data_IF_302111192307
#
_entry.id   IF_302111192307
#
_cell.length_a   1.000
_cell.length_b   1.000
_cell.length_c   1.000
_cell.angle_alpha   90.00
_cell.angle_beta   90.00
_cell.angle_gamma   90.00
#
_symmetry.space_group_name_H-M   'P 1'
#
loop_
_entity.id
_entity.type
_entity.pdbx_description
1 polymer ?
#
# COMPACT_ATOMS: atom_id res chain seq x y z
N UNK A 1 -2.58 -30.93 12.30
CA UNK A 1 -3.20 -29.81 12.36
C UNK A 1 -3.90 -29.37 11.23
N UNK A 2 -5.62 -29.43 10.53
CA UNK A 2 -5.66 -28.72 9.43
C UNK A 2 -5.87 -27.52 10.07
N UNK A 3 -4.96 -27.31 8.47
CA UNK A 3 -4.83 -25.52 8.71
C UNK A 3 -6.35 -24.90 7.67
N UNK A 4 -6.46 -23.80 8.98
CA UNK A 4 -7.99 -22.63 8.41
C UNK A 4 -7.73 -22.47 7.18
N UNK A 5 -9.33 -22.59 6.82
CA UNK A 5 -8.78 -21.70 5.33
C UNK A 5 -9.93 -20.41 5.12
N UNK A 6 -10.13 -19.86 4.04
CA UNK A 6 -10.88 -18.83 4.57
C UNK A 6 -12.42 -19.12 4.24
N UNK A 7 -13.49 -18.37 4.26
CA UNK A 7 -14.72 -18.24 4.60
C UNK A 7 -15.30 -18.10 3.37
N UNK A 8 -14.64 -17.29 2.67
CA UNK A 8 -15.20 -16.83 0.93
C UNK A 8 -14.05 -16.10 0.29
N UNK A 9 -14.73 -16.76 -0.79
CA UNK A 9 -13.05 -16.09 -2.28
C UNK A 9 -12.86 -14.59 -1.82
N UNK A 10 -14.40 -13.76 -1.89
CA UNK A 10 -13.88 -11.78 -1.72
C UNK A 10 -13.28 -11.88 -0.28
N UNK A 11 -13.12 -12.74 0.35
CA UNK A 11 -12.32 -12.47 1.45
C UNK A 11 -11.29 -12.88 1.80
N UNK A 12 -10.66 -13.73 1.17
CA UNK A 12 -9.25 -14.05 0.13
C UNK A 12 -9.03 -12.89 -0.63
N UNK A 13 -9.73 -12.34 -1.48
CA UNK A 13 -8.81 -11.64 -2.96
C UNK A 13 -9.13 -10.26 -1.60
N UNK A 14 -9.65 -9.89 -1.23
CA UNK A 14 -9.88 -8.47 -0.46
C UNK A 14 -8.74 -8.22 0.54
N UNK A 15 -8.25 -9.53 0.93
CA UNK A 15 -6.91 -9.86 2.32
C UNK A 15 -5.97 -9.72 1.83
N UNK A 16 -5.96 -10.34 0.37
CA UNK A 16 -4.86 -10.01 -0.14
C UNK A 16 -4.17 -9.33 -0.89
N UNK A 17 -5.52 -8.48 -1.43
CA UNK A 17 -5.18 -7.05 -2.30
C UNK A 17 -4.71 -6.36 -0.85
N UNK A 18 -4.99 -6.56 0.27
CA UNK A 18 -4.83 -5.41 1.38
C UNK A 18 -3.58 -5.25 1.87
N UNK A 19 -2.61 -6.74 1.81
CA UNK A 19 -1.44 -6.76 1.52
C UNK A 19 -0.74 -6.18 1.10
N UNK A 20 -1.10 -5.83 -0.62
CA UNK A 20 -0.81 -5.47 -1.65
C UNK A 20 -0.48 -3.90 -1.51
N UNK A 21 -2.25 -3.74 -1.22
CA UNK A 21 -2.74 -2.43 -1.03
C UNK A 21 -2.16 -1.60 0.15
N UNK A 22 -1.31 -0.72 -0.34
CA UNK A 22 -0.77 -0.13 1.32
C UNK A 22 0.08 1.30 1.26
N UNK A 23 0.80 2.10 1.93
CA UNK A 23 1.38 3.07 1.35
C UNK A 23 2.09 3.00 0.38
N UNK A 24 2.97 2.16 -0.24
CA UNK A 24 3.33 2.04 -1.76
C UNK A 24 2.45 2.37 -3.13
N UNK A 25 1.24 2.00 -2.72
CA UNK A 25 0.38 2.24 -3.56
C UNK A 25 -0.20 4.07 -3.85
N UNK A 26 -0.36 4.38 -2.39
CA UNK A 26 -0.81 6.39 -2.32
C UNK A 26 0.01 6.70 -2.06
N UNK A 27 0.81 6.57 -1.34
CA UNK A 27 2.30 7.53 -1.44
C UNK A 27 4.02 7.57 -2.51
N UNK A 28 4.33 6.04 -2.67
CA UNK A 28 5.47 5.78 -3.43
C UNK A 28 4.64 5.53 -4.87
N UNK A 29 4.05 5.34 -5.25
CA UNK A 29 3.42 4.83 -7.08
C UNK A 29 3.34 6.74 -7.25
N UNK A 30 2.14 7.01 -6.66
CA UNK A 30 2.41 8.84 -7.35
C UNK A 30 3.91 9.57 -7.49
N UNK A 31 4.47 9.70 -6.26
CA UNK A 31 6.09 10.35 -5.70
C UNK A 31 6.79 9.75 -7.00
N UNK A 32 7.15 8.33 -7.34
CA UNK A 32 7.85 7.87 -8.22
C UNK A 32 7.72 8.52 -9.56
N UNK A 33 5.90 8.14 -10.12
CA UNK A 33 5.14 8.49 -11.29
C UNK A 33 5.55 9.95 -11.27
N UNK A 34 5.32 10.95 -10.64
CA UNK A 34 5.55 12.53 -10.79
C UNK A 34 6.98 12.94 -11.34
N UNK A 35 7.73 11.99 -10.99
CA UNK A 35 9.21 11.78 -10.61
C UNK A 35 9.96 11.37 -12.11
N UNK A 36 9.25 10.52 -13.02
CA UNK A 36 9.83 9.66 -13.65
C UNK A 36 8.61 9.68 -14.93
N UNK A 37 8.75 10.97 -15.18
CA UNK A 37 7.77 10.82 -16.59
C UNK A 37 6.68 11.11 -16.50
N UNK A 38 6.03 11.09 -15.46
CA UNK A 38 3.88 10.73 -15.28
C UNK A 38 3.48 9.76 -16.26
N UNK A 39 3.16 9.65 -17.74
CA UNK A 39 2.26 8.40 -18.21
C UNK A 39 3.32 7.70 -18.77
N UNK A 40 4.57 7.98 -19.22
CA UNK A 40 5.44 6.76 -20.04
C UNK A 40 6.00 5.96 -18.59
N UNK A 41 6.36 6.11 -16.89
CA UNK A 41 6.52 5.44 -16.04
C UNK A 41 4.79 5.02 -16.11
N UNK A 42 4.14 4.85 -16.00
CA UNK A 42 2.53 4.29 -15.41
C UNK A 42 2.41 3.24 -16.65
N UNK A 43 3.03 3.72 -17.77
CA UNK A 43 2.95 2.29 -19.01
C UNK A 43 3.75 1.09 -18.53
N UNK A 44 5.21 1.68 -18.16
CA UNK A 44 6.21 0.24 -18.03
C UNK A 44 5.93 -0.37 -16.80
N UNK A 45 5.28 0.40 -15.92
CA UNK A 45 4.49 -0.19 -14.58
C UNK A 45 3.45 -1.19 -15.16
N UNK A 46 2.71 -1.04 -15.90
CA UNK A 46 1.35 -1.62 -15.96
C UNK A 46 2.08 -2.81 -16.72
N UNK A 47 3.10 -2.46 -17.54
CA UNK A 47 3.84 -3.75 -18.48
C UNK A 47 4.24 -4.54 -17.64
N UNK A 48 5.04 -4.23 -16.48
CA UNK A 48 6.14 -5.09 -15.53
C UNK A 48 4.77 -5.99 -14.77
N UNK A 49 3.74 -5.08 -14.45
CA UNK A 49 3.06 -5.97 -13.69
C UNK A 49 2.27 -7.44 -14.33
N UNK A 50 2.13 -6.90 -15.74
CA UNK A 50 1.69 -8.12 -16.47
C UNK A 50 2.57 -9.24 -16.96
N UNK A 51 3.79 -8.61 -17.31
CA UNK A 51 5.08 -9.64 -17.19
C UNK A 51 5.79 -10.38 -15.97
N UNK A 52 5.61 -9.92 -15.24
CA UNK A 52 6.58 -9.90 -14.09
C UNK A 52 5.64 -9.94 -12.50
N UNK A 53 4.73 -9.38 -12.52
CA UNK A 53 3.89 -9.19 -11.35
C UNK A 53 2.72 -10.25 -10.98
N UNK A 54 2.31 -10.17 -12.00
CA UNK A 54 0.81 -11.55 -12.29
C UNK A 54 1.82 -12.94 -12.08
N UNK A 55 3.14 -13.42 -13.06
CA UNK A 55 3.90 -15.21 -12.69
C UNK A 55 4.10 -15.17 -11.37
N UNK A 56 4.89 -13.78 -10.84
CA UNK A 56 5.48 -14.41 -9.52
C UNK A 56 4.21 -14.34 -8.29
N UNK A 57 3.70 -13.30 -8.28
CA UNK A 57 2.55 -13.49 -7.54
C UNK A 57 1.90 -15.08 -7.66
N UNK A 58 1.44 -15.13 -8.70
CA UNK A 58 0.98 -16.72 -9.11
C UNK A 58 1.77 -18.19 -8.68
N UNK A 59 3.00 -17.63 -8.40
CA UNK A 59 4.23 -18.34 -7.94
C UNK A 59 4.61 -18.71 -6.28
N UNK A 60 4.16 -17.87 -5.78
CA UNK A 60 4.11 -17.46 -4.30
C UNK A 60 2.90 -18.12 -4.32
N UNK A 61 1.88 -17.56 -4.34
CA UNK A 61 0.80 -18.51 -4.05
C UNK A 61 0.42 -20.12 -4.01
N UNK A 62 0.94 -20.18 -5.50
CA UNK A 62 1.25 -22.20 -5.61
C UNK A 62 2.30 -22.59 -4.62
N UNK A 63 3.56 -21.90 -4.27
CA UNK A 63 4.21 -22.69 -3.01
C UNK A 63 3.62 -22.41 -2.19
N UNK A 64 3.01 -21.10 -1.69
CA UNK A 64 1.90 -21.58 -0.16
C UNK A 64 0.68 -22.52 -0.06
N UNK A 65 0.39 -22.40 -0.85
CA UNK A 65 -0.76 -24.06 -1.36
C UNK A 65 -0.28 -25.35 -1.21
N UNK A 66 1.13 -25.31 -2.26
CA UNK A 66 1.67 -26.22 -2.20
C UNK A 66 2.48 -27.01 -0.66
N UNK A 67 2.91 -25.87 0.38
CA UNK A 67 3.88 -26.69 1.85
C UNK A 67 2.59 -26.45 2.60
N UNK A 68 1.14 -25.76 2.76
CA UNK A 68 0.62 -24.91 3.71
C UNK A 68 1.21 -24.48 4.92
N UNK A 69 2.35 -24.03 4.65
CA UNK A 69 3.05 -23.24 5.62
C UNK A 69 3.65 -22.39 5.73
N UNK A 70 4.11 -21.09 6.34
CA UNK A 70 4.99 -19.76 6.16
C UNK A 70 6.28 -19.85 5.15
N UNK A 71 6.86 -18.51 4.85
CA UNK A 71 7.78 -18.75 4.22
C UNK A 71 8.87 -19.76 4.62
N UNK A 72 9.23 -19.38 5.72
CA UNK A 72 10.67 -20.64 5.98
C UNK A 72 10.20 -22.06 6.05
N UNK A 73 9.41 -22.38 6.85
CA UNK A 73 9.06 -23.58 6.37
C UNK A 73 8.68 -24.25 4.90
N UNK A 74 7.72 -23.27 4.23
CA UNK A 74 7.39 -23.48 2.45
C UNK A 74 8.92 -23.96 2.24
N UNK A 75 9.97 -22.92 2.17
CA UNK A 75 11.28 -23.21 1.35
C UNK A 75 11.99 -24.73 1.91
N UNK A 76 11.57 -25.39 2.91
CA UNK A 76 12.08 -26.07 3.62
C UNK A 76 11.25 -27.49 3.11
N UNK A 77 10.16 -27.86 3.33
CA UNK A 77 9.22 -28.58 2.68
C UNK A 77 9.52 -28.75 1.05
N UNK A 78 9.78 -27.65 0.31
CA UNK A 78 9.60 -27.42 -1.28
C UNK A 78 11.09 -27.57 -1.72
N UNK A 79 12.33 -27.61 -0.83
CA UNK A 79 13.56 -27.80 -2.08
C UNK A 79 14.13 -28.98 -2.06
N UNK A 80 14.84 -29.85 -2.86
CA UNK A 80 15.85 -30.79 -3.54
C UNK A 80 16.18 -30.65 -2.29
N UNK A 81 16.84 -32.76 -1.92
CA UNK A 81 17.81 -32.81 -1.11
C UNK A 81 19.47 -31.99 -1.77
N UNK A 82 20.12 -31.58 -1.58
CA UNK A 82 21.62 -30.48 -1.53
C UNK A 82 21.22 -29.09 -2.28
N UNK A 83 20.06 -28.75 -2.63
CA UNK A 83 19.77 -27.45 -2.29
C UNK A 83 19.45 -26.32 -1.32
N UNK A 84 19.94 -25.20 -1.28
CA UNK A 84 19.82 -24.21 -0.07
C UNK A 84 18.80 -23.01 0.01
N UNK A 85 17.53 -23.45 -0.76
CA UNK A 85 16.61 -22.13 -0.89
C UNK A 85 15.85 -21.90 0.10
N UNK A 86 16.13 -22.93 1.20
CA UNK A 86 15.33 -22.04 2.83
C UNK A 86 16.61 -20.98 3.17
N UNK A 87 17.17 -20.73 2.47
CA UNK A 87 18.23 -19.62 3.06
C UNK A 87 17.52 -17.85 2.47
N UNK A 88 16.46 -18.38 1.62
CA UNK A 88 15.87 -17.40 0.80
C UNK A 88 14.74 -17.27 1.49
N UNK A 89 14.29 -18.15 2.66
CA UNK A 89 13.24 -18.11 3.17
C UNK A 89 13.35 -17.42 4.84
N UNK A 90 14.64 -17.59 5.18
CA UNK A 90 14.96 -16.62 6.22
C UNK A 90 15.39 -15.05 5.70
N UNK A 91 15.61 -14.33 4.83
CA UNK A 91 16.17 -13.35 3.89
C UNK A 91 14.59 -12.88 4.41
N UNK A 92 13.85 -13.57 3.27
CA UNK A 92 12.31 -13.01 3.16
C UNK A 92 11.39 -12.94 4.67
N UNK A 93 11.80 -13.21 5.65
CA UNK A 93 11.33 -13.44 7.10
C UNK A 93 12.17 -12.19 7.57
N UNK A 94 13.44 -11.91 7.49
CA UNK A 94 13.96 -10.67 7.97
C UNK A 94 13.42 -9.76 7.41
N UNK A 95 13.42 -9.96 5.76
CA UNK A 95 12.55 -8.56 5.10
C UNK A 95 11.05 -7.87 5.71
N UNK A 96 10.58 -8.88 6.07
CA UNK A 96 8.55 -8.71 6.57
C UNK A 96 9.27 -8.08 8.27
N UNK A 97 10.26 -8.26 9.12
CA UNK A 97 10.79 -7.74 10.43
C UNK A 97 10.40 -6.18 9.94
N UNK A 98 11.95 -5.96 8.84
CA UNK A 98 12.20 -4.78 8.59
C UNK A 98 11.36 -3.88 8.11
N UNK A 99 9.97 -4.64 7.27
CA UNK A 99 9.09 -3.81 6.81
C UNK A 99 8.01 -3.51 8.04
N UNK A 100 7.45 -4.41 8.82
CA UNK A 100 6.74 -4.11 9.67
C UNK A 100 7.38 -2.64 10.99
N UNK A 101 8.44 -2.24 11.24
CA UNK A 101 8.97 -1.48 11.73
C UNK A 101 8.76 -0.07 11.18
N UNK A 102 9.14 -0.28 9.82
CA UNK A 102 8.61 0.50 8.88
C UNK A 102 7.22 1.19 9.28
N UNK A 103 6.09 -0.18 8.93
CA UNK A 103 4.82 -0.09 8.32
C UNK A 103 4.16 0.83 9.57
N UNK A 104 4.63 -0.19 11.22
CA UNK A 104 3.95 0.48 12.05
C UNK A 104 4.27 1.78 12.29
N UNK A 105 5.39 2.36 12.39
CA UNK A 105 5.75 3.33 12.74
C UNK A 105 4.81 4.82 11.72
N UNK A 106 4.81 4.17 10.29
CA UNK A 106 4.19 5.20 10.01
C UNK A 106 2.62 4.99 9.76
N UNK A 107 2.43 4.18 9.86
CA UNK A 107 0.78 3.91 10.12
C UNK A 107 0.71 4.75 11.28
N UNK A 108 0.84 4.43 12.76
CA UNK A 108 1.09 5.67 13.46
C UNK A 108 0.67 7.17 13.58
N UNK A 109 1.53 7.48 12.57
CA UNK A 109 1.44 9.01 11.89
C UNK A 109 0.09 8.82 11.37
N UNK A 110 -0.48 8.26 10.74
CA UNK A 110 -1.55 8.46 9.65
C UNK A 110 -2.57 8.34 10.48
N UNK A 111 -2.63 7.56 11.43
CA UNK A 111 -3.76 7.48 12.28
C UNK A 111 -3.75 8.73 13.38
N UNK A 112 -2.36 9.62 14.07
CA UNK A 112 -2.20 10.58 14.36
C UNK A 112 -2.73 11.70 13.74
N UNK A 113 -2.40 11.62 12.49
CA UNK A 113 -3.10 12.58 11.86
C UNK A 113 -4.51 12.68 11.25
N UNK A 114 -5.07 11.59 11.10
CA UNK A 114 -6.27 11.39 10.91
C UNK A 114 -7.34 12.22 12.22
N UNK A 115 -6.93 11.43 13.56
CA UNK A 115 -6.95 11.83 15.33
C UNK A 115 -7.13 13.79 15.01
N UNK A 116 -6.35 13.83 14.59
CA UNK A 116 -6.00 15.66 14.65
C UNK A 116 -7.11 16.26 13.46
N UNK A 117 -7.10 15.92 12.57
CA UNK A 117 -8.24 16.16 11.72
C UNK A 117 -9.71 16.27 12.59
N UNK A 118 -10.00 15.05 13.13
CA UNK A 118 -11.28 14.94 13.51
C UNK A 118 -11.54 15.56 14.62
N UNK A 119 -10.47 16.06 15.54
CA UNK A 119 -9.92 16.83 16.73
C UNK A 119 -10.33 18.28 16.46
N UNK A 120 -9.34 18.49 15.27
CA UNK A 120 -9.71 20.35 14.66
C UNK A 120 -8.33 20.74 15.22
N UNK A 121 -7.49 19.81 15.54
CA UNK A 121 -5.83 20.42 16.13
C UNK A 121 -5.42 20.69 14.61
N UNK A 122 -5.76 20.04 13.17
CA UNK A 122 -5.31 21.06 11.81
C UNK A 122 -6.30 22.06 11.79
N UNK A 123 -6.03 23.34 12.02
CA UNK A 123 -6.24 24.27 10.65
C UNK A 123 -6.16 25.22 9.62
N UNK A 124 -6.58 26.07 9.21
CA UNK A 124 -6.14 26.71 8.17
C UNK A 124 -5.09 27.46 8.25
N UNK A 125 -4.60 27.76 9.86
CA UNK A 125 -3.33 28.65 9.76
C UNK A 125 -2.09 27.47 10.68
N UNK A 126 -2.43 26.69 10.31
CA UNK A 126 -1.22 25.38 11.12
C UNK A 126 -0.05 25.34 9.90
N UNK A 127 0.83 25.49 10.53
CA UNK A 127 2.08 25.05 9.53
C UNK A 127 2.38 23.31 9.66
N UNK A 128 1.89 23.22 8.29
CA UNK A 128 2.35 21.55 8.17
C UNK A 128 3.57 20.95 8.47
N UNK A 129 4.38 22.33 8.16
CA UNK A 129 6.13 21.28 7.55
C UNK A 129 6.36 21.52 9.11
N UNK A 130 6.03 21.94 10.39
CA UNK A 130 6.26 22.41 11.58
C UNK A 130 5.85 21.23 12.49
N UNK A 131 4.04 20.81 11.97
CA UNK A 131 3.64 19.87 12.38
C UNK A 131 4.26 18.75 12.74
N UNK A 132 4.89 18.30 11.40
CA UNK A 132 5.32 17.31 10.64
C UNK A 132 6.79 16.93 11.41
N UNK A 133 7.35 18.11 11.86
CA UNK A 133 8.82 18.04 12.37
C UNK A 133 8.68 17.48 13.49
N UNK A 134 7.26 18.54 14.18
CA UNK A 134 7.32 17.94 15.72
C UNK A 134 6.57 16.39 15.97
N UNK A 135 6.22 16.17 15.38
CA UNK A 135 5.97 14.54 15.11
C UNK A 135 7.07 13.95 15.36
N UNK A 136 8.11 13.95 13.74
CA UNK A 136 9.15 13.22 14.20
C UNK A 136 9.91 13.49 15.56
N UNK A 137 10.11 14.87 16.02
CA UNK A 137 11.01 15.34 17.12
C UNK A 137 10.75 14.95 18.26
N UNK A 138 9.24 14.26 18.26
CA UNK A 138 8.40 13.45 19.74
C UNK A 138 8.74 11.99 19.83
N UNK A 139 9.87 11.64 20.00
CA UNK A 139 9.75 9.84 20.21
C UNK A 139 8.89 9.38 20.71
N UNK A 140 7.98 10.13 21.78
CA UNK A 140 6.71 9.13 22.81
C UNK A 140 5.36 9.26 21.99
N UNK A 141 5.24 10.11 21.09
CA UNK A 141 4.21 10.67 20.14
C UNK A 141 4.70 9.65 19.17
N UNK A 142 5.41 9.55 18.87
CA UNK A 142 5.66 8.26 17.89
C UNK A 142 5.43 6.61 18.41
N UNK A 143 5.89 6.86 19.59
CA UNK A 143 5.87 5.04 20.33
C UNK A 143 4.38 4.75 20.56
N UNK A 144 3.73 5.64 21.27
CA UNK A 144 2.47 5.79 21.42
C UNK A 144 1.11 5.32 20.34
N UNK A 145 1.42 6.16 18.97
CA UNK A 145 0.45 5.91 17.84
C UNK A 145 0.88 4.53 17.48
N UNK A 146 2.32 4.61 17.68
CA UNK A 146 3.11 2.68 16.80
C UNK A 146 2.53 1.99 17.62
N UNK A 147 2.16 2.02 19.10
CA UNK A 147 1.71 0.99 19.76
C UNK A 147 0.21 0.70 19.71
N UNK A 148 -0.65 1.82 19.44
CA UNK A 148 -1.71 1.48 19.15
C UNK A 148 -1.99 0.79 18.21
N UNK A 149 -1.46 0.84 16.50
CA UNK A 149 -1.55 0.13 15.98
C UNK A 149 -1.10 -1.44 16.10
N UNK A 150 -0.17 -1.64 16.51
CA UNK A 150 0.49 -2.94 16.85
C UNK A 150 -0.69 -3.62 17.42
N UNK A 151 -1.44 -2.98 19.01
CA UNK A 151 -2.39 -3.99 19.58
C UNK A 151 -3.00 -4.24 18.63
N UNK A 152 -3.67 -2.97 17.91
CA UNK A 152 -5.39 -3.73 17.02
C UNK A 152 -5.05 -4.60 15.86
N UNK A 153 -3.19 -4.41 15.37
CA UNK A 153 -3.35 -6.04 14.73
C UNK A 153 -2.86 -6.47 15.27
N UNK A 154 -2.34 -6.82 16.47
CA UNK A 154 -2.27 -8.48 17.45
C UNK A 154 -3.49 -8.49 17.67
N UNK A 155 -4.60 -7.79 18.06
CA UNK A 155 -5.84 -8.26 18.45
C UNK A 155 -6.47 -9.04 17.21
N UNK A 156 -6.39 -8.47 15.95
CA UNK A 156 -7.20 -8.55 14.95
C UNK A 156 -6.81 -10.12 14.45
N UNK A 157 -4.97 -10.08 14.77
CA UNK A 157 -4.88 -11.50 14.61
C UNK A 157 -5.01 -12.90 15.58
N UNK A 158 -5.03 -12.11 16.56
CA UNK A 158 -5.25 -13.01 17.84
C UNK A 158 -6.62 -13.76 17.94
N UNK A 159 -7.71 -13.06 17.45
CA UNK A 159 -9.19 -13.91 16.54
C UNK A 159 -9.27 -14.65 15.54
N UNK A 160 -8.01 -15.00 15.08
CA UNK A 160 -7.76 -16.47 14.05
C UNK A 160 -8.00 -15.49 12.97
N UNK A 161 -7.92 -16.47 11.65
CA UNK A 161 -8.34 -16.39 9.89
C UNK A 161 -9.95 -15.78 10.00
N UNK A 162 -10.29 -16.35 10.20
CA UNK A 162 -11.94 -16.07 9.63
C UNK A 162 -12.69 -15.05 10.35
N UNK A 163 -12.41 -15.28 11.87
CA UNK A 163 -13.18 -14.38 12.56
C UNK A 163 -12.72 -12.50 12.66
N UNK A 164 -10.81 -12.71 12.81
CA UNK A 164 -10.25 -11.80 12.31
C UNK A 164 -9.69 -11.01 11.62
N UNK A 165 -8.58 -11.98 11.05
CA UNK A 165 -8.10 -11.56 9.75
C UNK A 165 -9.05 -11.17 8.84
N UNK A 166 -9.93 -12.23 8.12
CA UNK A 166 -10.72 -11.93 6.87
C UNK A 166 -11.72 -11.07 7.75
N UNK A 167 -12.49 -11.34 8.33
CA UNK A 167 -13.60 -10.47 8.51
C UNK A 167 -13.57 -9.04 8.64
N UNK A 168 -12.42 -8.51 9.45
CA UNK A 168 -12.24 -6.85 9.59
C UNK A 168 -11.18 -6.52 8.41
N UNK A 169 -10.06 -7.08 7.82
CA UNK A 169 -9.55 -6.49 6.71
C UNK A 169 -10.69 -6.63 5.55
N UNK A 170 -11.58 -7.51 5.12
CA UNK A 170 -13.28 -7.05 4.34
C UNK A 170 -13.44 -5.54 4.33
N UNK A 171 -14.06 -5.53 5.75
CA UNK A 171 -14.85 -4.45 5.77
C UNK A 171 -13.79 -3.03 5.51
N UNK A 172 -12.42 -3.10 6.07
CA UNK A 172 -11.34 -2.23 6.06
C UNK A 172 -11.53 -1.79 4.53
N UNK A 173 -10.95 -3.00 3.49
CA UNK A 173 -11.09 -2.90 2.18
C UNK A 173 -12.10 -2.08 1.47
N UNK A 174 -13.06 -2.83 1.88
CA UNK A 174 -15.04 -2.31 1.35
C UNK A 174 -14.74 -0.55 1.42
N UNK A 175 -14.45 -0.27 3.02
CA UNK A 175 -14.64 1.25 3.16
C UNK A 175 -13.45 2.04 2.50
N UNK A 176 -12.36 1.40 2.59
CA UNK A 176 -11.34 2.21 1.67
C UNK A 176 -11.45 2.15 -0.05
N UNK A 177 -11.65 1.32 -0.54
CA UNK A 177 -12.37 0.89 -1.78
C UNK A 177 -13.61 2.13 -2.01
N UNK A 178 -14.52 2.31 -1.22
CA UNK A 178 -15.60 3.88 -1.14
C UNK A 178 -14.73 4.98 -0.99
N UNK A 179 -13.90 5.04 -0.07
CA UNK A 179 -12.98 6.27 0.16
C UNK A 179 -12.63 7.03 -0.58
N UNK A 180 -11.47 5.92 -1.44
CA UNK A 180 -10.59 6.23 -2.91
C UNK A 180 -11.64 6.67 -3.87
N UNK A 181 -12.60 5.93 -4.08
CA UNK A 181 -13.14 6.40 -5.08
C UNK A 181 -14.00 8.10 -5.25
N UNK A 182 -14.65 8.12 -3.86
CA UNK A 182 -15.43 9.59 -3.03
C UNK A 182 -14.13 10.28 -3.38
N UNK A 183 -12.73 10.72 -2.96
CA UNK A 183 -11.92 11.35 -2.93
C UNK A 183 -11.40 11.93 -4.03
N UNK A 184 -11.16 10.56 -5.22
CA UNK A 184 -10.99 10.84 -6.56
C UNK A 184 -12.09 11.50 -7.20
N UNK A 185 -13.33 11.32 -6.99
CA UNK A 185 -14.23 12.16 -7.69
C UNK A 185 -14.18 13.42 -7.25
N UNK A 186 -13.94 13.88 -5.67
CA UNK A 186 -13.86 15.15 -5.49
C UNK A 186 -12.58 16.01 -5.97
N UNK A 187 -11.66 15.03 -5.98
CA UNK A 187 -10.35 15.77 -6.81
C UNK A 187 -10.30 16.27 -8.22
N UNK A 188 -10.74 15.77 -8.78
CA UNK A 188 -11.62 15.73 -9.83
C UNK A 188 -12.28 16.90 -10.26
N UNK A 189 -12.93 17.44 -9.23
CA UNK A 189 -14.05 18.39 -9.72
C UNK A 189 -13.05 19.86 -9.25
N UNK A 190 -12.18 19.83 -8.72
CA UNK A 190 -11.44 20.87 -8.45
C UNK A 190 -10.71 21.65 -9.59
N UNK A 191 -10.84 23.11 -9.37
CA UNK A 191 -9.97 23.79 -10.94
C UNK A 191 -8.77 23.49 -10.68
N UNK A 192 -8.33 23.19 -11.84
CA UNK A 192 -7.13 22.82 -12.20
C UNK A 192 -6.48 21.78 -12.51
N UNK A 193 -8.07 20.59 -11.97
CA UNK A 193 -7.80 19.08 -12.06
C UNK A 193 -7.39 18.23 -13.59
N UNK A 194 -7.98 19.19 -14.55
CA UNK A 194 -7.34 18.67 -15.99
C UNK A 194 -5.83 18.87 -15.90
N UNK A 195 -5.21 19.93 -15.42
CA UNK A 195 -3.43 20.05 -15.61
C UNK A 195 -3.25 19.15 -14.65
N UNK A 196 -3.07 18.75 -13.83
CA UNK A 196 -3.01 17.23 -12.86
C UNK A 196 -2.87 15.68 -13.00
N UNK A 197 -4.34 15.97 -13.98
CA UNK A 197 -4.43 14.61 -15.06
C UNK A 197 -3.37 14.22 -16.35
N UNK A 198 -3.18 15.38 -16.54
CA UNK A 198 -2.57 15.84 -18.17
C UNK A 198 -0.91 15.08 -17.27
N UNK A 199 -0.26 15.87 -16.51
CA UNK A 199 0.99 15.78 -15.39
C UNK A 199 0.82 14.21 -15.21
N UNK A 200 -0.22 13.10 -14.82
CA UNK A 200 0.07 12.01 -14.28
C UNK A 200 0.01 11.24 -15.56
N UNK A 201 -0.76 11.34 -16.32
CA UNK A 201 -1.33 10.31 -17.52
C UNK A 201 -0.80 10.69 -18.74
N UNK A 202 -0.14 11.92 -19.25
CA UNK A 202 0.55 11.73 -20.31
C UNK A 202 2.12 12.13 -20.19
N UNK A 203 3.04 11.32 -21.29
CA UNK A 203 4.15 11.41 -21.23
C UNK A 203 5.28 12.14 -21.26
N UNK A 204 5.96 12.96 -19.95
CA UNK A 204 6.31 14.05 -20.53
C UNK A 204 8.02 13.97 -20.88
N UNK A 205 8.76 14.32 -22.24
CA UNK A 205 9.56 13.64 -22.70
C UNK A 205 10.83 14.69 -22.54
N UNK A 206 10.74 15.91 -21.61
CA UNK A 206 11.42 16.59 -21.04
C UNK A 206 11.76 15.76 -19.84
N UNK A 207 10.70 15.11 -19.10
CA UNK A 207 11.69 14.58 -17.98
C UNK A 207 12.03 12.91 -18.37
N UNK A 208 11.95 12.55 -19.55
CA UNK A 208 12.25 11.12 -19.56
C UNK A 208 14.02 11.82 -20.50
N UNK A 209 13.93 12.65 -21.10
CA UNK A 209 15.37 12.60 -21.47
C UNK A 209 16.37 13.18 -19.95
N UNK A 210 15.93 13.99 -18.74
CA UNK A 210 16.49 14.18 -17.59
C UNK A 210 16.79 13.13 -16.92
N UNK A 211 16.11 12.34 -16.34
CA UNK A 211 16.00 10.85 -15.71
C UNK A 211 17.06 9.92 -16.15
N UNK A 212 16.24 9.90 -17.80
CA UNK A 212 16.89 8.61 -18.85
C UNK A 212 16.02 7.60 -18.73
N UNK A 213 15.62 7.26 -19.94
CA UNK A 213 14.64 6.67 -19.65
C UNK A 213 15.09 4.81 -19.14
N UNK A 214 16.16 4.47 -19.08
CA UNK A 214 17.02 3.16 -18.48
C UNK A 214 16.60 3.50 -17.11
N UNK A 215 16.28 4.19 -16.38
CA UNK A 215 16.32 4.51 -15.03
C UNK A 215 14.69 4.43 -14.48
N UNK A 216 13.77 5.09 -15.46
CA UNK A 216 12.52 5.16 -15.51
C UNK A 216 11.82 3.62 -15.59
N UNK A 217 13.06 2.70 -16.58
CA UNK A 217 12.59 1.22 -16.46
C UNK A 217 12.84 0.46 -15.15
N UNK A 218 13.69 1.04 -14.67
CA UNK A 218 14.14 0.43 -14.05
C UNK A 218 13.15 0.40 -12.16
N UNK A 219 13.35 1.87 -12.52
CA UNK A 219 12.09 2.22 -11.24
C UNK A 219 10.65 1.98 -11.40
N UNK A 220 10.37 1.60 -12.60
CA UNK A 220 8.81 1.45 -13.05
C UNK A 220 9.24 -0.39 -12.76
N UNK A 221 9.80 -1.39 -12.74
CA UNK A 221 10.25 -2.50 -12.28
C UNK A 221 10.19 -2.74 -11.01
N UNK A 222 11.01 -1.74 -10.10
CA UNK A 222 11.21 -1.93 -9.02
C UNK A 222 9.26 -1.52 -8.65
N UNK A 223 8.91 -0.64 -8.67
CA UNK A 223 7.21 -0.45 -8.28
C UNK A 223 6.66 -1.62 -8.58
N UNK A 224 6.95 -2.48 -9.89
CA UNK A 224 5.82 -3.40 -9.95
C UNK A 224 5.87 -4.69 -8.79
N UNK A 225 7.33 -5.47 -8.51
CA UNK A 225 7.43 -6.03 -7.52
C UNK A 225 7.35 -5.30 -6.22
N UNK A 226 7.29 -3.65 -5.73
CA UNK A 226 7.09 -4.07 -4.52
C UNK A 226 5.10 -3.38 -4.21
N UNK A 227 4.93 -2.83 -5.28
CA UNK A 227 3.54 -3.13 -4.54
C UNK A 227 2.56 -4.22 -4.47
N UNK A 228 3.15 -5.55 -5.60
CA UNK A 228 2.69 -6.85 -4.88
C UNK A 228 2.95 -7.16 -3.54
N UNK A 229 3.92 -6.56 -2.99
CA UNK A 229 4.55 -7.06 -1.95
C UNK A 229 4.60 -8.45 -2.10
N UNK A 230 5.24 -9.00 -3.33
CA UNK A 230 5.90 -10.15 -3.85
C UNK A 230 7.92 -10.29 -3.82
N UNK A 231 8.44 -11.20 -3.13
CA UNK A 231 9.74 -11.59 -2.99
C UNK A 231 9.95 -11.97 -1.56
N UNK A 232 9.02 -11.31 -0.80
CA UNK A 232 9.34 -11.26 0.74
C UNK A 232 8.51 -12.80 1.05
N UNK A 233 7.54 -13.69 0.46
CA UNK A 233 7.00 -14.50 0.42
C UNK A 233 5.46 -13.93 1.45
N UNK A 234 5.20 -13.17 1.29
CA UNK A 234 4.06 -12.32 2.45
C UNK A 234 2.64 -13.28 1.54
N UNK A 235 2.69 -13.22 0.12
CA UNK A 235 1.90 -13.85 -0.81
C UNK A 235 1.79 -15.80 -0.49
N UNK A 236 2.61 -16.22 -0.08
CA UNK A 236 3.16 -17.90 0.57
C UNK A 236 1.47 -17.82 1.89
N UNK A 237 1.98 -16.85 2.41
CA UNK A 237 0.87 -17.35 3.80
C UNK A 237 -0.49 -17.39 3.62
N UNK A 238 -0.98 -16.46 2.34
CA UNK A 238 -2.29 -16.48 2.00
C UNK A 238 -2.78 -17.88 0.93
N UNK A 239 -1.62 -18.10 -0.39
CA UNK A 239 -1.76 -19.38 -0.99
C UNK A 239 -1.83 -20.21 0.10
N UNK A 240 -1.32 -20.49 1.16
CA UNK A 240 -1.44 -21.70 2.17
C UNK A 240 -2.86 -21.96 2.37
N UNK A 241 -3.67 -20.62 2.73
CA UNK A 241 -5.17 -21.13 3.04
C UNK A 241 -5.77 -21.42 1.93
N UNK A 242 -5.37 -21.39 0.72
CA UNK A 242 -6.62 -21.38 -0.53
C UNK A 242 -6.46 -23.21 -1.15
N UNK A 243 -7.49 -23.63 -1.06
CA UNK A 243 -7.82 -25.27 -1.53
C UNK A 243 -7.69 -25.25 -3.39
N UNK A 244 -7.29 -26.87 -3.53
CA UNK A 244 -7.16 -26.98 -5.29
C UNK A 244 -8.12 -26.27 -5.97
N UNK A 245 -9.60 -26.04 -5.54
CA UNK A 245 -10.65 -25.92 -6.62
C UNK A 245 -10.55 -24.09 -7.10
N UNK A 246 -9.19 -23.51 -6.37
CA UNK A 246 -9.11 -22.26 -7.08
C UNK A 246 -8.26 -22.45 -8.01
N UNK A 247 -8.59 -21.69 -9.44
CA UNK A 247 -7.30 -21.32 -10.39
C UNK A 247 -6.23 -20.04 -9.60
N UNK A 248 -4.91 -20.15 -9.23
CA UNK A 248 -4.36 -19.46 -8.71
C UNK A 248 -3.87 -18.09 -9.76
N UNK A 249 -3.68 -17.87 -10.87
CA UNK A 249 -3.84 -17.14 -11.85
C UNK A 249 -4.61 -15.84 -12.02
N UNK A 250 -5.81 -16.89 -11.78
CA UNK A 250 -6.74 -15.89 -11.80
C UNK A 250 -7.33 -15.11 -10.53
N UNK A 251 -6.80 -16.00 -9.33
CA UNK A 251 -6.77 -14.77 -7.94
C UNK A 251 -5.52 -13.67 -7.98
N UNK A 252 -4.32 -14.06 -8.64
CA UNK A 252 -3.53 -13.34 -9.19
C UNK A 252 -3.88 -12.03 -9.50
N UNK A 253 -4.55 -12.06 -10.94
CA UNK A 253 -5.17 -11.31 -11.69
C UNK A 253 -5.63 -10.27 -11.04
N UNK A 254 -6.84 -10.51 -10.53
CA UNK A 254 -7.80 -9.98 -9.90
C UNK A 254 -7.01 -9.30 -8.40
N UNK A 255 -6.46 -9.99 -7.42
CA UNK A 255 -5.25 -8.79 -6.63
C UNK A 255 -4.67 -7.87 -7.64
N UNK A 256 -4.09 -8.12 -8.43
CA UNK A 256 -3.43 -6.90 -9.20
C UNK A 256 -4.13 -5.76 -9.71
N UNK A 257 -5.05 -6.26 -10.07
CA UNK A 257 -6.40 -5.23 -10.76
C UNK A 257 -6.67 -4.53 -9.70
N UNK A 258 -7.18 -4.92 -8.23
CA UNK A 258 -7.46 -3.77 -7.47
C UNK A 258 -6.38 -3.30 -6.87
N UNK A 259 -5.25 -3.74 -6.59
CA UNK A 259 -3.96 -2.99 -7.10
C UNK A 259 -3.78 -1.84 -7.56
N UNK A 260 -3.86 -2.12 -8.78
CA UNK A 260 -3.50 -0.81 -9.89
C UNK A 260 -4.48 0.01 -9.31
N UNK A 261 -5.77 -0.60 -9.19
CA UNK A 261 -7.13 0.44 -9.05
C UNK A 261 -6.58 1.47 -8.15
N UNK A 262 -6.35 0.96 -7.06
CA UNK A 262 -5.95 1.78 -5.81
C UNK A 262 -4.70 2.85 -6.21
N UNK A 263 -3.41 2.48 -6.84
CA UNK A 263 -2.51 3.85 -7.33
C UNK A 263 -2.35 4.13 -7.97
N UNK A 264 -3.44 3.69 -9.11
CA UNK A 264 -3.88 4.73 -10.09
C UNK A 264 -4.80 5.73 -9.74
N UNK A 265 -5.96 5.38 -8.91
CA UNK A 265 -6.82 6.52 -7.85
C UNK A 265 -5.61 7.19 -7.18
N UNK A 266 -4.87 6.58 -6.20
CA UNK A 266 -4.38 7.45 -5.40
C UNK A 266 -3.71 8.55 -6.63
N UNK A 267 -2.86 8.23 -7.82
CA UNK A 267 -2.52 9.43 -8.65
C UNK A 267 -3.46 10.42 -9.05
N UNK A 268 -4.55 9.95 -9.34
CA UNK A 268 -6.04 11.17 -9.57
C UNK A 268 -6.81 11.78 -8.36
N UNK A 269 -6.26 11.26 -6.92
CA UNK A 269 -6.32 12.03 -5.96
C UNK A 269 -5.43 13.06 -5.79
N UNK A 270 -3.74 13.03 -6.01
CA UNK A 270 -3.06 13.61 -5.62
C UNK A 270 -2.45 14.31 -6.75
N UNK A 271 -2.22 14.18 -7.93
CA UNK A 271 -2.02 14.74 -8.72
C UNK A 271 -2.99 16.64 -9.11
N UNK A 272 -4.15 15.72 -9.49
CA UNK A 272 -4.94 17.01 -10.04
C UNK A 272 -5.07 17.67 -8.49
N UNK A 273 -5.17 17.64 -7.20
CA UNK A 273 -4.90 18.19 -5.84
C UNK A 273 -3.76 19.24 -5.76
N UNK A 274 -2.52 18.44 -5.92
CA UNK A 274 -1.83 19.35 -5.65
C UNK A 274 -1.65 20.72 -6.94
N UNK A 275 -1.61 20.38 -8.11
CA UNK A 275 -1.46 21.07 -9.50
C UNK A 275 -2.85 22.14 -9.27
N UNK A 276 -3.99 21.69 -8.92
CA UNK A 276 -5.27 23.10 -8.33
C UNK A 276 -4.36 24.29 -7.37
N UNK A 277 -3.49 23.63 -6.67
CA UNK A 277 -3.18 24.43 -5.60
C UNK A 277 -1.46 24.76 -5.61
N UNK A 278 -1.06 24.98 -6.52
CA UNK A 278 0.59 25.26 -7.46
C UNK A 278 1.19 24.26 -6.58
N UNK A 279 1.02 23.77 -5.73
CA UNK A 279 2.11 22.73 -4.89
C UNK A 279 2.90 21.33 -5.57
N UNK A 280 4.33 21.62 -5.05
CA UNK A 280 4.98 20.53 -5.83
C UNK A 280 4.72 18.70 -5.32
N UNK A 281 4.55 17.97 -6.57
CA UNK A 281 4.43 16.59 -5.90
C UNK A 281 5.52 15.66 -5.58
N UNK A 282 6.48 16.13 -5.21
CA UNK A 282 8.02 15.71 -5.91
C UNK A 282 9.13 15.34 -4.56
N UNK A 283 8.21 15.89 -2.92
CA UNK A 283 8.84 16.14 -1.69
C UNK A 283 8.89 14.90 -0.73
N UNK A 284 8.62 13.26 -2.02
CA UNK A 284 9.09 12.20 -0.77
C UNK A 284 7.52 11.85 0.18
N UNK A 285 8.14 11.47 1.59
CA UNK A 285 7.13 11.45 2.53
C UNK A 285 6.56 12.53 2.67
N UNK A 286 7.28 13.89 2.86
CA UNK A 286 6.46 15.35 2.97
C UNK A 286 5.21 15.50 1.79
N UNK A 287 4.86 14.55 0.93
CA UNK A 287 4.31 14.53 0.10
C UNK A 287 2.79 14.56 1.12
N UNK A 288 2.64 13.42 1.95
CA UNK A 288 1.39 13.11 2.49
C UNK A 288 1.33 14.20 3.72
N UNK A 289 2.36 13.90 4.29
CA UNK A 289 2.54 14.61 5.93
C UNK A 289 2.75 16.09 5.59
N UNK A 290 2.97 16.71 4.79
CA UNK A 290 3.01 18.29 4.61
C UNK A 290 2.52 19.22 3.24
N UNK A 291 2.53 18.10 2.41
CA UNK A 291 2.04 19.27 0.92
C UNK A 291 0.34 18.62 0.85
N UNK A 292 0.08 17.28 1.08
CA UNK A 292 -1.69 17.41 1.38
C UNK A 292 -2.51 17.72 2.31
N UNK A 293 -1.98 18.01 3.53
CA UNK A 293 -2.29 18.95 4.75
C UNK A 293 -2.68 20.52 4.02
N UNK A 294 -1.25 20.82 3.11
CA UNK A 294 -1.70 22.51 2.85
C UNK A 294 -2.34 22.48 1.51
N UNK A 295 -3.08 21.48 0.68
CA UNK A 295 -3.70 21.21 -0.27
C UNK A 295 -4.83 21.37 0.62
N UNK A 296 -5.56 20.31 1.80
CA UNK A 296 -6.52 20.57 2.57
C UNK A 296 -6.59 21.98 3.23
N UNK A 297 -6.05 22.29 3.71
CA UNK A 297 -5.98 24.07 4.34
C UNK A 297 -6.90 24.94 3.49
N UNK A 298 -6.60 24.71 1.88
CA UNK A 298 -7.15 25.57 1.06
C UNK A 298 -8.28 25.24 0.64
N UNK A 299 -8.82 24.04 0.56
CA UNK A 299 -9.79 23.29 0.20
C UNK A 299 -11.33 24.07 1.02
N UNK A 300 -12.36 23.84 0.39
CA UNK A 300 -13.50 24.44 1.19
C UNK A 300 -13.68 23.03 1.61
N UNK A 301 -13.96 22.66 3.25
CA UNK A 301 -14.22 21.88 3.69
C UNK A 301 -13.03 20.70 4.50
N UNK A 302 -11.92 21.14 4.39
CA UNK A 302 -10.70 20.58 3.79
C UNK A 302 -10.34 19.94 5.15
N UNK A 303 -10.74 20.04 6.51
CA UNK A 303 -10.90 19.69 7.72
C UNK A 303 -11.97 18.03 7.55
N UNK A 304 -12.79 18.05 6.42
CA UNK A 304 -13.14 16.66 6.22
C UNK A 304 -12.50 15.97 5.35
N UNK A 305 -12.29 16.68 4.31
CA UNK A 305 -11.38 16.49 3.14
C UNK A 305 -10.18 15.53 3.55
N UNK A 306 -9.40 15.89 4.51
CA UNK A 306 -8.49 15.79 5.38
C UNK A 306 -8.73 14.77 6.26
N UNK A 307 -9.73 14.20 7.13
CA UNK A 307 -9.93 13.08 7.96
C UNK A 307 -10.11 12.05 7.13
N UNK A 308 -10.64 12.17 6.17
CA UNK A 308 -11.16 10.87 5.24
C UNK A 308 -10.21 10.43 4.42
N UNK A 309 -9.41 11.40 3.66
CA UNK A 309 -7.69 10.82 3.40
C UNK A 309 -6.93 10.32 4.47
N UNK A 310 -6.99 10.71 5.64
CA UNK A 310 -6.33 9.97 6.39
C UNK A 310 -6.90 8.27 7.14
N UNK A 311 -8.17 8.74 7.05
CA UNK A 311 -8.75 7.35 7.83
C UNK A 311 -8.51 6.03 6.42
N UNK A 312 -8.41 6.95 5.21
CA UNK A 312 -8.09 5.92 4.11
C UNK A 312 -6.75 5.18 3.96
N UNK A 313 -5.76 6.40 4.82
CA UNK A 313 -4.60 5.96 4.35
C UNK A 313 -4.17 5.01 5.75
N UNK A 314 -4.99 5.47 6.76
CA UNK A 314 -4.85 4.08 7.85
C UNK A 314 -5.27 3.03 7.81
N UNK A 315 -6.40 3.12 6.90
CA UNK A 315 -6.77 1.81 6.41
C UNK A 315 -5.76 0.93 5.45
N UNK A 316 -5.24 1.57 4.55
CA UNK A 316 -4.26 0.77 3.84
C UNK A 316 -2.81 0.26 4.51
N UNK A 317 -2.28 1.09 5.49
CA UNK A 317 -1.38 0.68 6.23
C UNK A 317 -2.12 0.13 7.44
N UNK A 318 -3.05 -0.08 7.45
CA UNK A 318 -2.78 -1.09 8.78
C UNK A 318 -3.54 -2.75 8.32
N UNK A 319 -3.76 -2.59 6.98
CA UNK A 319 -4.43 -3.96 6.31
C UNK A 319 -3.15 -4.88 5.99
N UNK A 320 -1.99 -3.87 5.94
CA UNK A 320 -0.71 -4.62 5.09
C UNK A 320 0.09 -5.03 6.61
N UNK A 321 0.18 -3.90 7.84
CA UNK A 321 0.53 -4.14 9.22
C UNK A 321 -0.38 -5.98 9.57
N UNK A 322 -1.82 -6.34 9.44
CA UNK A 322 -1.99 -7.28 9.89
C UNK A 322 -1.57 -8.27 8.92
N UNK A 323 -1.34 -7.94 7.39
CA UNK A 323 -0.94 -9.08 6.55
C UNK A 323 0.25 -9.59 6.85
N UNK A 324 1.42 -8.10 6.92
CA UNK A 324 2.44 -8.96 7.41
C UNK A 324 2.64 -9.49 8.76
N UNK A 325 2.39 -9.53 10.01
CA UNK A 325 2.23 -9.86 11.08
C UNK A 325 1.41 -11.55 11.00
N UNK A 326 0.66 -11.08 10.06
CA UNK A 326 0.19 -13.10 10.10
C UNK A 326 1.18 -13.62 9.02
N UNK A 327 2.01 -13.27 8.46
CA UNK A 327 2.71 -14.16 8.40
C UNK A 327 4.03 -14.28 9.00
N UNK A 328 4.30 -13.76 10.05
CA UNK A 328 5.43 -13.71 11.01
C UNK A 328 4.97 -14.96 11.82
N UNK A 329 3.86 -15.01 12.24
CA UNK A 329 2.99 -15.52 13.43
C UNK A 329 2.50 -17.08 12.78
#
# INVERSE_FOLDING_TARGET
MEREKFGSRLGFILISAGCAIGIGNVWRFPYVAGNNGGGIFVLLYMLFLLMFGIPVLSMELAMGRASKSSIIRAYHELERPGQKWHIHGYLGMIGNYILLFFYTTVSGWMLGYFIKYVTGDITKNTDSSQMFADVIANPWIMFVWMAVIVLIAVIVCSMGLQNGVEKITKYMMLILLGLIIILAIHSLTLDGAGKGMKYFLVPDMNKIEEVGFGNIIIEAMRQAFFTLSVGMGSMMIFGSYIGKERALVGEGIQITLLDTFVAIMSGVIIFPACMSYNIPTDSGPSLIFVTLPKVFEHMSGGRFWGAMFFLFMTFAALSTVIAVLENII
#
